data_IF_518887981205
#
_entry.id   IF_518887981205
#
_cell.length_a   1.000
_cell.length_b   1.000
_cell.length_c   1.000
_cell.angle_alpha   90.00
_cell.angle_beta   90.00
_cell.angle_gamma   90.00
#
_symmetry.space_group_name_H-M   'P 1'
#
loop_
_entity.id
_entity.type
_entity.pdbx_description
1 polymer ?
#
# COMPACT_ATOMS: atom_id res chain seq x y z
N UNK A 1 9.14 -14.95 3.73
CA UNK A 1 7.98 -14.93 2.87
C UNK A 1 7.29 -13.42 3.44
N UNK A 2 6.12 -13.29 2.20
CA UNK A 2 5.88 -12.06 2.40
C UNK A 2 4.64 -12.06 3.17
N UNK A 3 4.31 -10.70 3.03
CA UNK A 3 2.74 -11.00 4.28
C UNK A 3 1.62 -11.76 3.59
N UNK A 4 1.57 -11.38 2.44
CA UNK A 4 0.70 -12.39 1.21
C UNK A 4 0.87 -13.69 1.11
N UNK A 5 2.21 -14.23 1.38
CA UNK A 5 2.41 -15.92 1.40
C UNK A 5 2.09 -15.85 3.14
N UNK A 6 2.21 -15.09 4.18
CA UNK A 6 1.47 -15.43 5.45
C UNK A 6 0.45 -15.70 5.71
N UNK A 7 -0.25 -14.81 4.86
CA UNK A 7 -1.85 -14.88 5.32
C UNK A 7 -2.13 -16.05 4.37
N UNK A 8 -1.99 -16.55 3.07
CA UNK A 8 -2.37 -17.51 2.37
C UNK A 8 -2.30 -18.79 3.50
N UNK A 9 -1.07 -18.46 4.07
CA UNK A 9 -0.57 -19.88 4.64
C UNK A 9 -1.77 -20.40 6.04
N UNK A 10 -1.69 -18.98 7.07
CA UNK A 10 -2.68 -19.42 8.17
C UNK A 10 -3.75 -19.07 8.14
N UNK A 11 -4.75 -18.05 6.97
CA UNK A 11 -5.98 -17.96 6.99
C UNK A 11 -5.82 -18.82 5.31
N UNK A 12 -6.15 -19.93 4.75
CA UNK A 12 -6.21 -20.67 3.95
C UNK A 12 -7.52 -19.78 2.45
N UNK A 13 -8.50 -19.47 3.52
CA UNK A 13 -9.49 -19.47 2.79
C UNK A 13 -9.80 -17.60 2.49
N UNK A 14 -8.74 -17.11 2.90
CA UNK A 14 -9.42 -15.43 2.57
C UNK A 14 -9.16 -14.75 1.37
N UNK A 15 -9.73 -14.14 1.31
CA UNK A 15 -8.95 -13.73 -0.54
C UNK A 15 -8.18 -12.62 -0.32
N UNK A 16 -7.37 -13.02 -1.13
CA UNK A 16 -6.09 -11.48 -1.06
C UNK A 16 -6.15 -11.23 -2.79
N UNK A 17 -6.43 -9.58 -2.63
CA UNK A 17 -6.22 -9.39 -4.36
C UNK A 17 -5.49 -8.57 -4.53
N UNK A 18 -4.43 -8.13 -5.91
CA UNK A 18 -4.26 -6.53 -6.10
C UNK A 18 -4.37 -5.87 -7.42
N UNK A 19 -4.00 -4.23 -7.17
CA UNK A 19 -4.35 -4.06 -8.37
C UNK A 19 -2.66 -3.24 -8.04
N UNK A 20 -2.07 -3.10 -9.52
CA UNK A 20 -0.65 -2.24 -9.65
C UNK A 20 -0.44 -2.23 -11.06
N UNK A 21 0.32 -0.86 -10.80
CA UNK A 21 1.12 -0.39 -11.98
C UNK A 21 2.48 -0.80 -12.40
N UNK A 22 3.01 -0.48 -11.50
CA UNK A 22 5.02 -1.11 -11.63
C UNK A 22 4.56 -2.84 -12.24
N UNK A 23 5.36 -2.53 -13.23
CA UNK A 23 5.45 -4.33 -13.82
C UNK A 23 6.06 -5.44 -12.44
N UNK A 24 7.16 -4.69 -11.95
CA UNK A 24 7.92 -5.14 -10.75
C UNK A 24 6.93 -5.94 -10.13
N UNK A 25 6.50 -5.35 -9.31
CA UNK A 25 5.70 -5.88 -8.47
C UNK A 25 5.38 -7.69 -8.55
N UNK A 26 5.23 -8.30 -10.13
CA UNK A 26 5.13 -9.84 -10.44
C UNK A 26 6.20 -10.31 -9.78
N UNK A 27 7.41 -9.50 -9.86
CA UNK A 27 8.85 -10.10 -9.32
C UNK A 27 9.11 -10.32 -7.94
N UNK A 28 8.93 -9.65 -7.14
CA UNK A 28 8.39 -9.24 -5.61
C UNK A 28 7.73 -9.50 -4.67
N UNK A 29 6.92 -10.41 -5.18
CA UNK A 29 5.86 -10.84 -4.70
C UNK A 29 5.10 -12.25 -5.32
N UNK A 30 4.97 -13.50 -4.10
CA UNK A 30 4.62 -14.52 -4.68
C UNK A 30 3.28 -14.82 -5.48
N UNK A 31 2.98 -14.83 -6.75
CA UNK A 31 1.97 -14.83 -7.70
C UNK A 31 0.98 -15.88 -6.83
N UNK A 32 0.81 -17.24 -5.94
CA UNK A 32 0.26 -18.00 -5.24
C UNK A 32 -0.37 -17.51 -4.58
N UNK A 33 -0.02 -16.97 -3.81
CA UNK A 33 -0.70 -16.09 -2.54
C UNK A 33 -2.06 -15.51 -3.10
N UNK A 34 -2.37 -15.07 -4.27
CA UNK A 34 -3.26 -14.27 -4.43
C UNK A 34 -4.26 -14.88 -4.96
N UNK A 35 -5.55 -14.62 -4.98
CA UNK A 35 -7.04 -15.17 -5.94
C UNK A 35 -7.24 -13.93 -7.13
N UNK A 36 -6.61 -12.75 -7.18
CA UNK A 36 -6.38 -12.02 -8.09
C UNK A 36 -5.59 -10.95 -8.19
N UNK A 37 -4.73 -10.74 -9.29
CA UNK A 37 -3.88 -9.56 -9.97
C UNK A 37 -4.35 -8.95 -11.23
N UNK A 38 -4.40 -8.06 -11.16
CA UNK A 38 -4.73 -6.81 -12.28
C UNK A 38 -3.40 -6.16 -12.50
N UNK A 39 -2.86 -6.09 -13.57
CA UNK A 39 -1.82 -5.14 -13.71
C UNK A 39 -2.53 -3.67 -14.40
N UNK A 40 -2.29 -2.67 -14.54
CA UNK A 40 -3.14 -1.36 -15.23
C UNK A 40 -1.90 -0.95 -15.56
N UNK A 41 -0.51 -0.81 -15.15
CA UNK A 41 0.76 -0.24 -15.89
C UNK A 41 0.94 -0.31 -17.21
N UNK A 42 0.02 0.49 -18.48
CA UNK A 42 -0.08 0.69 -19.47
C UNK A 42 0.56 1.76 -19.80
N UNK A 43 1.18 2.11 -20.69
CA UNK A 43 1.77 3.81 -21.27
C UNK A 43 0.75 4.18 -22.45
N UNK A 44 -0.05 5.41 -22.16
CA UNK A 44 0.31 5.95 -21.36
C UNK A 44 -0.12 5.92 -19.69
N UNK A 45 0.25 5.83 -18.47
CA UNK A 45 0.30 5.43 -17.11
C UNK A 45 -1.03 6.41 -16.67
N UNK A 46 -2.54 5.43 -16.41
CA UNK A 46 -3.65 6.19 -15.93
C UNK A 46 -3.82 5.96 -14.75
N UNK A 47 -3.68 6.60 -13.79
CA UNK A 47 -3.90 6.56 -12.74
C UNK A 47 -5.95 6.42 -12.34
N UNK A 48 -6.36 6.96 -13.16
CA UNK A 48 -7.76 6.83 -13.07
C UNK A 48 -8.35 5.49 -13.73
N UNK A 49 -8.00 4.77 -14.32
CA UNK A 49 -7.83 3.22 -14.51
C UNK A 49 -7.67 2.47 -14.20
N UNK A 50 -6.45 2.60 -12.79
CA UNK A 50 -6.00 2.15 -11.98
C UNK A 50 -6.98 1.80 -11.22
N UNK A 51 -7.35 2.87 -10.24
CA UNK A 51 -8.40 3.44 -9.44
C UNK A 51 -9.95 2.36 -10.22
N UNK A 52 -10.40 2.75 -10.44
CA UNK A 52 -11.60 2.22 -11.46
C UNK A 52 -11.56 0.18 -11.37
N UNK A 53 -10.12 -0.06 -11.22
CA UNK A 53 -9.97 -1.46 -10.75
C UNK A 53 -10.30 -1.62 -9.84
N UNK A 54 -9.28 -0.84 -8.96
CA UNK A 54 -9.68 -1.23 -7.31
C UNK A 54 -10.73 -0.88 -6.91
N UNK A 55 -12.15 -0.28 -7.12
CA UNK A 55 -13.15 0.79 -6.66
C UNK A 55 -14.13 -1.37 -7.23
N UNK A 56 -13.53 -2.15 -8.50
CA UNK A 56 -14.48 -2.80 -8.79
C UNK A 56 -13.95 -4.36 -8.23
N UNK A 57 -12.57 -4.47 -7.68
CA UNK A 57 -12.31 -5.40 -6.74
C UNK A 57 -13.03 -5.38 -5.55
N UNK A 58 -12.48 -4.16 -4.64
CA UNK A 58 -13.66 -3.58 -3.50
C UNK A 58 -14.95 -4.04 -3.39
N UNK A 59 -15.97 -3.56 -4.58
CA UNK A 59 -17.08 -4.03 -4.38
C UNK A 59 -17.71 -5.29 -4.68
N UNK A 60 -16.81 -5.86 -6.07
CA UNK A 60 -17.45 -6.93 -5.89
C UNK A 60 -16.94 -7.83 -5.20
N UNK A 61 -15.40 -7.98 -5.16
CA UNK A 61 -14.63 -9.36 -4.61
C UNK A 61 -14.82 -9.38 -3.44
N UNK A 62 -14.85 -7.95 -2.71
CA UNK A 62 -14.58 -7.79 -1.05
C UNK A 62 -13.49 -8.34 -0.52
N UNK A 63 -12.16 -8.20 -1.04
CA UNK A 63 -10.93 -9.17 -0.40
C UNK A 63 -11.06 -8.79 0.90
N UNK A 64 -10.05 -9.85 1.81
CA UNK A 64 -9.87 -9.92 3.19
C UNK A 64 -8.45 -8.77 3.42
N UNK A 65 -7.38 -9.22 2.32
CA UNK A 65 -6.18 -8.40 2.37
C UNK A 65 -5.75 -7.70 1.13
N UNK A 66 -6.21 -6.32 0.44
CA UNK A 66 -6.06 -6.00 -0.91
C UNK A 66 -4.61 -4.86 -0.71
N UNK A 67 -4.24 -5.37 -1.81
CA UNK A 67 -2.59 -4.11 -2.47
C UNK A 67 -2.85 -3.62 -3.53
N UNK A 68 -2.71 -2.18 -3.58
CA UNK A 68 -2.90 -1.48 -4.53
C UNK A 68 -1.39 -0.23 -3.99
N UNK A 69 -0.89 -0.52 -5.58
CA UNK A 69 0.18 -0.16 -6.14
C UNK A 69 -0.02 1.25 -7.05
N UNK A 70 0.52 2.52 -6.82
CA UNK A 70 0.59 3.33 -7.76
C UNK A 70 1.70 3.66 -7.84
N UNK A 71 2.12 4.11 -9.61
CA UNK A 71 3.69 3.99 -9.30
C UNK A 71 4.03 6.03 -9.36
N UNK A 72 2.61 7.06 -9.25
CA UNK A 72 2.95 7.42 -9.09
C UNK A 72 2.68 8.08 -7.38
N UNK A 73 3.88 8.85 -7.21
CA UNK A 73 4.19 10.17 -7.46
C UNK A 73 5.91 10.31 -8.19
N UNK A 74 6.61 8.78 -8.08
CA UNK A 74 7.60 8.10 -8.19
C UNK A 74 7.76 8.64 -9.84
N UNK A 75 6.64 8.32 -10.79
CA UNK A 75 6.83 8.63 -12.48
C UNK A 75 7.32 10.19 -12.56
N UNK A 76 6.35 11.16 -11.59
CA UNK A 76 6.61 12.52 -12.10
C UNK A 76 8.47 12.99 -11.26
N UNK A 77 8.62 12.23 -10.46
CA UNK A 77 10.02 12.33 -9.56
C UNK A 77 11.34 12.28 -10.75
N UNK A 78 11.02 10.71 -11.44
CA UNK A 78 12.00 10.53 -12.78
C UNK A 78 11.61 11.55 -14.07
N UNK A 79 10.82 12.08 -14.42
CA UNK A 79 10.39 12.84 -15.20
C UNK A 79 10.80 13.83 -15.45
N UNK A 80 10.36 14.40 -14.05
CA UNK A 80 10.04 16.17 -14.09
C UNK A 80 11.32 16.38 -12.49
N UNK A 81 11.27 15.86 -11.57
CA UNK A 81 12.43 15.82 -10.66
C UNK A 81 11.39 15.66 -9.30
N UNK A 82 12.39 15.02 -8.19
CA UNK A 82 11.29 14.50 -6.85
C UNK A 82 11.43 16.10 -6.44
N UNK A 83 10.31 16.56 -5.74
CA UNK A 83 10.15 18.01 -5.08
C UNK A 83 9.90 19.09 -6.44
N UNK A 84 10.04 19.18 -7.55
CA UNK A 84 9.39 19.89 -8.75
C UNK A 84 8.01 20.13 -8.31
N UNK A 85 7.36 21.23 -9.12
CA UNK A 85 5.79 21.68 -9.13
C UNK A 85 5.40 20.11 -9.31
N UNK A 86 5.60 19.59 -10.55
CA UNK A 86 4.78 19.12 -11.47
C UNK A 86 4.91 17.09 -10.58
N UNK A 87 5.68 16.97 -9.48
CA UNK A 87 5.35 16.79 -8.71
C UNK A 87 4.42 16.31 -7.41
N UNK A 88 4.60 18.25 -7.36
CA UNK A 88 3.56 18.26 -6.28
C UNK A 88 2.12 17.89 -6.69
N UNK A 89 1.98 18.53 -7.88
CA UNK A 89 0.65 18.42 -8.88
C UNK A 89 -0.17 16.90 -9.06
N UNK A 90 0.65 16.42 -8.86
CA UNK A 90 -0.11 15.04 -8.70
C UNK A 90 -0.74 14.79 -7.07
N UNK A 91 0.21 14.86 -6.47
CA UNK A 91 -0.33 14.59 -4.73
C UNK A 91 -2.00 14.67 -4.59
N UNK A 92 -2.34 16.04 -4.99
CA UNK A 92 -3.76 16.00 -4.93
C UNK A 92 -4.87 15.09 -5.86
N UNK A 93 -4.03 14.12 -6.70
CA UNK A 93 -4.81 13.77 -7.75
C UNK A 93 -4.75 11.74 -6.66
N UNK A 94 -4.00 12.18 -6.51
CA UNK A 94 -3.67 10.65 -5.52
C UNK A 94 -4.55 10.93 -3.87
N UNK A 95 -4.19 11.79 -3.50
CA UNK A 95 -5.10 11.98 -2.58
C UNK A 95 -7.00 11.27 -2.77
N UNK A 96 -7.31 12.28 -4.23
CA UNK A 96 -8.62 11.92 -4.71
C UNK A 96 -8.95 10.33 -5.12
N UNK A 97 -7.97 9.93 -5.49
CA UNK A 97 -8.40 8.32 -5.39
C UNK A 97 -7.64 7.47 -4.09
N UNK A 98 -7.11 7.86 -3.13
CA UNK A 98 -7.28 7.47 -2.41
C UNK A 98 -9.15 7.52 -1.68
N UNK A 99 -9.49 8.78 -1.99
CA UNK A 99 -10.72 9.11 -1.18
C UNK A 99 -11.81 7.91 -2.03
N UNK A 100 -11.83 7.92 -3.28
CA UNK A 100 -12.51 6.70 -4.12
C UNK A 100 -12.41 5.64 -4.21
N UNK A 101 -11.12 5.14 -3.41
CA UNK A 101 -10.90 3.69 -2.78
C UNK A 101 -11.90 3.56 -1.57
N UNK A 102 -11.68 4.77 -0.47
CA UNK A 102 -12.58 4.56 0.79
C UNK A 102 -13.78 4.59 0.50
N UNK A 103 -14.62 5.40 -0.45
CA UNK A 103 -15.85 5.63 -0.64
C UNK A 103 -16.14 3.69 -1.60
N UNK A 104 -15.67 3.34 -2.29
CA UNK A 104 -15.54 2.07 -2.66
C UNK A 104 -15.83 0.91 -1.41
N UNK A 105 -15.14 1.13 -0.55
CA UNK A 105 -15.63 0.28 0.57
C UNK A 105 -16.82 0.51 1.73
N UNK A 106 -17.14 1.84 1.31
CA UNK A 106 -18.58 1.96 1.82
C UNK A 106 -19.80 1.46 1.10
N UNK A 107 -19.34 1.80 -0.42
CA UNK A 107 -20.36 1.06 -1.55
C UNK A 107 -20.49 -0.43 -0.88
N UNK A 108 -19.20 -1.20 -0.49
CA UNK A 108 -19.24 -2.31 -0.60
C UNK A 108 -19.93 -3.05 1.11
N UNK A 109 -20.14 -2.24 1.72
CA UNK A 109 -20.30 -2.29 3.15
C UNK A 109 -19.33 -2.64 3.98
N UNK A 110 -17.50 -2.47 3.73
CA UNK A 110 -16.58 -3.00 4.11
C UNK A 110 -16.05 -2.14 5.19
N UNK A 111 -16.20 -0.66 4.99
CA UNK A 111 -15.85 0.75 5.49
C UNK A 111 -15.04 0.32 7.33
N UNK A 112 -16.26 -0.25 8.03
CA UNK A 112 -16.47 -0.34 9.00
C UNK A 112 -15.71 -1.76 9.54
N UNK A 113 -15.10 -2.46 8.98
CA UNK A 113 -14.40 -3.26 9.33
C UNK A 113 -12.46 -3.00 8.40
N UNK A 114 -12.33 -2.24 7.86
CA UNK A 114 -11.41 -1.88 6.50
C UNK A 114 -9.81 -0.79 7.89
N UNK A 115 -9.17 -1.48 7.86
CA UNK A 115 -7.73 -0.62 8.22
C UNK A 115 -7.20 -0.29 6.36
N UNK A 116 -7.18 0.89 6.64
CA UNK A 116 -6.52 1.46 5.78
C UNK A 116 -4.80 1.46 6.17
N UNK A 117 -3.84 1.55 5.24
CA UNK A 117 -2.73 1.92 5.46
C UNK A 117 -2.20 2.78 3.97
N UNK A 118 -1.16 3.76 3.76
CA UNK A 118 -1.10 4.01 3.26
C UNK A 118 0.71 4.30 3.53
N UNK A 119 1.51 4.04 2.42
CA UNK A 119 2.62 3.97 2.77
C UNK A 119 3.40 4.24 1.46
N UNK A 120 4.91 5.04 1.22
CA UNK A 120 5.59 4.10 0.11
C UNK A 120 7.19 3.83 0.49
N UNK A 121 7.20 3.22 -1.26
CA UNK A 121 8.60 2.22 -0.49
C UNK A 121 9.80 2.86 -0.09
N UNK A 122 10.13 4.19 -1.24
CA UNK A 122 11.40 5.38 -0.70
C UNK A 122 10.68 6.69 -1.07
N UNK A 123 11.87 7.79 -0.89
CA UNK A 123 11.72 8.81 -1.44
C UNK A 123 12.70 9.07 -2.70
N UNK A 124 13.28 10.62 -3.00
CA UNK A 124 14.02 10.49 -4.20
C UNK A 124 14.68 11.68 -4.05
N UNK A 125 15.45 12.13 -5.00
CA UNK A 125 16.51 13.16 -5.06
C UNK A 125 16.92 13.75 -6.51
N UNK A 126 16.59 14.74 -6.82
CA UNK A 126 16.72 14.93 -8.30
C UNK A 126 15.87 13.94 -8.99
N UNK A 127 16.41 13.58 -9.93
CA UNK A 127 15.47 12.34 -11.28
C UNK A 127 15.64 10.59 -10.54
N UNK A 128 16.39 10.18 -9.65
CA UNK A 128 16.37 9.44 -9.14
C UNK A 128 16.59 9.00 -7.63
N UNK A 129 16.58 7.65 -7.35
CA UNK A 129 16.84 7.17 -5.75
C UNK A 129 17.47 5.91 -5.44
N UNK A 130 17.08 5.47 -4.60
CA UNK A 130 18.20 4.35 -3.94
C UNK A 130 19.43 4.55 -3.28
N UNK A 131 19.78 5.56 -3.17
CA UNK A 131 20.82 6.38 -2.80
C UNK A 131 21.03 6.58 -0.68
N UNK A 132 21.33 6.66 -0.28
CA UNK A 132 21.82 6.80 1.19
C UNK A 132 21.31 8.28 1.80
N UNK A 133 20.59 9.06 0.89
CA UNK A 133 20.28 10.84 2.10
C UNK A 133 18.80 10.36 2.48
N UNK A 134 19.07 11.06 3.43
CA UNK A 134 17.16 11.12 4.32
C UNK A 134 16.17 11.29 3.02
N UNK A 135 16.34 12.06 2.04
CA UNK A 135 15.48 12.44 1.14
C UNK A 135 14.71 11.16 0.67
N UNK A 136 15.60 10.39 0.36
CA UNK A 136 15.39 8.75 -0.61
C UNK A 136 15.12 7.97 0.51
N UNK A 137 15.62 7.75 1.75
CA UNK A 137 15.16 7.16 2.90
C UNK A 137 13.85 7.34 3.27
N UNK A 138 13.30 8.35 3.87
CA UNK A 138 12.00 8.80 4.52
C UNK A 138 10.55 8.98 3.84
N UNK A 139 9.87 7.82 4.37
CA UNK A 139 8.88 7.84 3.91
C UNK A 139 7.57 8.08 4.13
N UNK A 140 6.16 8.63 3.97
CA UNK A 140 5.42 8.59 4.82
C UNK A 140 4.55 7.50 5.19
N UNK A 141 4.05 6.66 6.36
CA UNK A 141 2.97 5.88 7.08
C UNK A 141 1.91 6.50 7.84
N UNK A 142 0.69 5.95 6.92
CA UNK A 142 -0.22 6.43 7.42
C UNK A 142 -1.17 5.31 7.52
N UNK A 143 -1.93 5.34 8.92
CA UNK A 143 -2.91 3.96 9.08
C UNK A 143 -3.99 4.33 10.13
N UNK A 144 -4.90 4.13 9.83
CA UNK A 144 -6.31 4.30 9.95
C UNK A 144 -7.59 3.14 9.78
N UNK A 145 -8.32 2.95 10.84
CA UNK A 145 -9.59 1.94 10.54
C UNK A 145 -10.40 1.90 12.17
N UNK A 146 -10.55 0.41 12.45
CA UNK A 146 -10.91 -0.42 13.47
C UNK A 146 -9.89 -0.68 14.38
N UNK A 147 -9.47 -0.34 15.54
CA UNK A 147 -8.69 -1.00 16.86
C UNK A 147 -7.60 -0.16 16.23
N UNK A 148 -7.24 0.82 15.72
CA UNK A 148 -6.54 2.21 15.72
C UNK A 148 -6.68 3.31 16.46
N UNK A 149 -5.44 3.78 16.95
CA UNK A 149 -5.73 4.88 17.81
C UNK A 149 -5.78 5.92 17.15
N UNK A 150 -7.13 6.61 17.19
CA UNK A 150 -7.29 7.77 16.41
C UNK A 150 -6.24 9.47 16.74
N UNK A 151 -6.04 9.92 15.80
CA UNK A 151 -5.21 11.21 16.44
C UNK A 151 -3.53 11.11 16.54
N UNK A 152 -3.35 9.85 16.67
CA UNK A 152 -2.06 9.39 17.58
C UNK A 152 -0.69 9.39 16.44
N UNK A 153 0.21 10.48 17.21
CA UNK A 153 1.67 10.27 16.24
C UNK A 153 2.50 9.29 16.63
N UNK A 154 2.90 8.40 15.62
CA UNK A 154 4.42 7.51 15.43
C UNK A 154 5.37 8.47 16.05
N UNK A 155 5.68 8.03 17.64
CA UNK A 155 6.84 8.82 17.86
C UNK A 155 8.16 8.07 17.60
N UNK A 156 8.14 7.02 17.93
CA UNK A 156 9.32 5.47 17.68
C UNK A 156 9.58 5.59 15.93
N UNK A 157 11.25 5.62 16.04
CA UNK A 157 11.43 4.95 14.73
C UNK A 157 10.80 3.82 14.03
N UNK A 158 10.58 3.95 13.02
CA UNK A 158 9.88 2.94 12.32
C UNK A 158 10.76 2.63 10.98
N UNK A 159 10.51 1.26 10.57
CA UNK A 159 11.48 0.68 9.42
C UNK A 159 10.32 0.50 8.12
N UNK A 160 10.57 0.85 7.06
CA UNK A 160 10.13 -0.01 6.11
C UNK A 160 9.41 -1.72 6.43
N UNK A 161 10.16 -2.22 6.83
CA UNK A 161 9.68 -3.84 6.96
C UNK A 161 8.71 -4.30 8.00
N UNK A 162 8.74 -2.77 9.19
CA UNK A 162 7.88 -3.00 10.20
C UNK A 162 6.12 -2.54 9.69
N UNK A 163 6.07 -2.51 8.92
CA UNK A 163 5.00 -2.10 7.91
C UNK A 163 4.89 -3.97 7.57
N UNK A 164 5.00 -4.25 7.03
CA UNK A 164 4.85 -6.23 7.09
C UNK A 164 3.99 -6.94 8.53
N UNK A 165 4.80 -6.18 9.70
CA UNK A 165 4.71 -6.75 10.76
C UNK A 165 3.14 -6.03 11.49
N UNK A 166 3.41 -4.64 11.11
CA UNK A 166 2.11 -4.02 11.50
C UNK A 166 0.87 -5.03 10.78
N UNK A 167 0.59 -4.87 9.58
CA UNK A 167 -0.49 -6.19 8.85
C UNK A 167 -0.45 -7.38 9.59
N UNK A 168 0.71 -7.77 9.79
CA UNK A 168 0.24 -9.20 10.65
C UNK A 168 -0.39 -9.37 12.04
N UNK A 169 -0.14 -7.94 12.62
CA UNK A 169 -0.67 -7.85 14.14
C UNK A 169 -1.94 -7.56 13.80
N UNK A 170 -2.43 -6.63 13.20
CA UNK A 170 -3.97 -5.82 12.36
C UNK A 170 -4.65 -7.33 11.55
N UNK A 171 -4.39 -7.98 10.95
CA UNK A 171 -5.04 -9.73 10.75
C UNK A 171 -4.45 -10.29 11.78
N UNK A 172 -4.21 -10.47 12.88
CA UNK A 172 -3.84 -11.60 14.06
C UNK A 172 -3.18 -12.96 13.42
N UNK A 173 -2.32 -12.46 12.71
CA UNK A 173 -1.25 -13.65 11.73
C UNK A 173 -0.18 -13.23 12.59
N UNK A 174 0.46 -14.79 13.24
CA UNK A 174 1.56 -14.99 13.84
C UNK A 174 3.00 -14.76 12.62
N UNK A 175 3.63 -13.56 13.06
CA UNK A 175 4.47 -13.35 12.65
C UNK A 175 5.69 -14.02 12.20
N UNK A 176 6.53 -14.70 11.28
CA UNK A 176 8.01 -15.70 11.01
C UNK A 176 8.97 -15.20 11.65
N UNK A 177 9.69 -16.04 12.67
CA UNK A 177 10.91 -16.23 13.40
C UNK A 177 11.99 -14.94 12.40
N UNK A 178 12.06 -15.06 11.44
CA UNK A 178 13.35 -14.57 10.76
C UNK A 178 13.13 -12.72 10.29
N UNK A 179 11.39 -12.76 10.68
CA UNK A 179 11.31 -11.22 10.33
C UNK A 179 11.65 -10.47 11.51
N UNK A 180 12.51 -9.47 11.24
CA UNK A 180 13.05 -8.14 12.27
C UNK A 180 11.95 -7.44 12.65
N UNK A 181 10.70 -6.75 11.59
CA UNK A 181 10.12 -6.06 11.88
C UNK A 181 9.51 -6.10 13.33
N UNK A 182 8.70 -4.84 13.63
CA UNK A 182 7.93 -4.99 14.75
C UNK A 182 7.02 -4.42 14.39
N UNK A 183 5.53 -4.54 14.97
CA UNK A 183 4.41 -3.69 14.92
C UNK A 183 4.42 -2.16 15.73
N UNK A 184 4.22 -1.49 14.73
CA UNK A 184 3.75 0.09 15.08
C UNK A 184 3.15 0.07 16.31
N UNK A 185 3.48 0.83 17.07
CA UNK A 185 2.46 1.40 18.37
C UNK A 185 1.38 2.72 17.83
N UNK A 186 0.35 1.43 17.35
CA UNK A 186 -1.14 2.33 17.03
C UNK A 186 -1.82 1.55 17.23
N UNK A 187 -2.24 0.29 18.14
CA UNK A 187 -3.33 -0.27 18.27
C UNK A 187 -4.22 0.12 19.24
N UNK A 188 -5.35 0.20 19.64
CA UNK A 188 -6.19 0.47 20.97
C UNK A 188 -5.43 -0.38 22.16
#
# INVERSE_FOLDING_TARGET
>A
PSIFTIMRQQKPKSKIESVYEWDGVKWVIDSTAFDKRVWTGKDPLDINYTTEEVEKCLIEDKPDLFYVHYDHPDHEGHGKGFGAPEYYEILPIIDSCIARIIEATKAAGTFKKTIFIVASDHGGIEKSHGGETLREMETPFVICGPGIKKGHKIENFMMQYDVASTIAAALGLKQPELWRGRPVDCFE
#
